data_IF_910196450334
#
_entry.id   IF_910196450334
#
_cell.length_a   1.000
_cell.length_b   1.000
_cell.length_c   1.000
_cell.angle_alpha   90.00
_cell.angle_beta   90.00
_cell.angle_gamma   90.00
#
_symmetry.space_group_name_H-M   'P 1'
#
loop_
_entity.id
_entity.type
_entity.pdbx_description
1 polymer ?
#
# COMPACT_ATOMS: atom_id res chain seq x y z
N UNK A 1 20.34 -15.75 18.57
CA UNK A 1 20.48 -15.72 16.92
C UNK A 1 19.78 -17.14 16.35
N UNK A 2 20.26 -18.09 17.33
CA UNK A 2 20.33 -19.44 16.40
C UNK A 2 18.74 -19.54 16.38
N UNK A 3 17.60 -19.31 17.16
CA UNK A 3 16.77 -19.84 17.37
C UNK A 3 15.57 -19.24 15.93
N UNK A 4 15.82 -17.25 16.07
CA UNK A 4 15.71 -16.76 14.57
C UNK A 4 15.85 -17.25 13.43
N UNK A 5 16.97 -18.01 13.37
CA UNK A 5 17.61 -18.83 12.17
C UNK A 5 16.96 -19.80 11.80
N UNK A 6 16.36 -20.88 12.92
CA UNK A 6 15.66 -21.80 13.28
C UNK A 6 14.14 -21.52 12.66
N UNK A 7 13.93 -20.63 13.06
CA UNK A 7 12.08 -20.07 12.68
C UNK A 7 12.35 -19.55 11.02
N UNK A 8 13.38 -18.86 10.42
CA UNK A 8 12.88 -18.50 9.05
C UNK A 8 13.04 -19.92 8.37
N UNK A 9 14.25 -20.95 8.93
CA UNK A 9 14.21 -22.29 7.99
C UNK A 9 13.11 -23.05 8.25
N UNK A 10 12.38 -23.03 9.49
CA UNK A 10 10.90 -23.57 9.44
C UNK A 10 9.92 -23.01 8.81
N UNK A 11 9.94 -21.38 8.55
CA UNK A 11 8.87 -20.59 7.74
C UNK A 11 9.16 -21.35 6.00
N UNK A 12 10.41 -21.05 5.36
CA UNK A 12 11.25 -21.95 4.19
C UNK A 12 10.24 -23.44 3.90
N UNK A 13 10.60 -24.07 5.17
CA UNK A 13 10.44 -25.48 4.32
C UNK A 13 8.78 -25.55 4.61
N UNK A 14 7.62 -24.87 5.76
CA UNK A 14 6.63 -24.76 5.53
C UNK A 14 6.35 -24.29 4.01
N UNK A 15 6.03 -23.30 3.66
CA UNK A 15 6.31 -22.54 2.44
C UNK A 15 6.43 -23.55 1.49
N UNK A 16 7.67 -24.33 1.37
CA UNK A 16 8.25 -25.15 0.20
C UNK A 16 6.95 -26.62 -0.04
N UNK A 17 6.43 -26.79 1.42
CA UNK A 17 5.50 -27.74 1.45
C UNK A 17 3.97 -27.41 0.86
N UNK A 18 4.09 -25.73 0.98
CA UNK A 18 2.64 -25.45 0.86
C UNK A 18 2.20 -25.00 -1.19
N UNK A 19 3.72 -24.77 -1.85
CA UNK A 19 3.59 -24.62 -2.47
C UNK A 19 4.00 -25.50 -3.95
N UNK A 20 4.10 -27.14 -3.52
CA UNK A 20 3.69 -28.23 -3.58
C UNK A 20 2.26 -28.66 -3.88
N UNK A 21 1.43 -28.26 -3.32
CA UNK A 21 0.00 -28.23 -3.10
C UNK A 21 -0.61 -26.94 -4.62
N UNK A 22 -2.19 -27.58 -4.52
CA UNK A 22 -3.05 -26.99 -5.41
C UNK A 22 -2.99 -25.48 -4.94
N UNK A 23 -3.14 -24.25 -5.95
CA UNK A 23 -3.25 -23.50 -5.23
C UNK A 23 -4.37 -22.84 -4.36
N UNK A 24 -5.95 -23.59 -4.77
CA UNK A 24 -6.45 -23.29 -4.05
C UNK A 24 -6.78 -23.65 -2.24
N UNK A 25 -5.53 -24.25 -2.28
CA UNK A 25 -5.41 -25.52 -1.10
C UNK A 25 -4.38 -24.72 -0.17
N UNK A 26 -3.93 -23.82 -0.48
CA UNK A 26 -2.58 -23.23 0.36
C UNK A 26 -3.03 -22.64 1.58
N UNK A 27 -2.44 -23.33 2.62
CA UNK A 27 -2.60 -22.55 3.98
C UNK A 27 -1.52 -21.88 4.62
N UNK A 28 -1.13 -20.72 4.40
CA UNK A 28 -0.33 -19.80 4.43
C UNK A 28 0.19 -19.49 6.31
N UNK A 29 -1.41 -19.73 6.87
CA UNK A 29 -1.30 -19.29 8.46
C UNK A 29 0.46 -19.39 8.88
N UNK A 30 0.72 -20.83 9.35
CA UNK A 30 1.78 -21.15 9.76
C UNK A 30 2.67 -20.96 9.18
N UNK A 31 3.03 -20.67 7.88
CA UNK A 31 4.08 -20.01 7.19
C UNK A 31 4.51 -19.09 7.71
N UNK A 32 3.45 -18.04 7.54
CA UNK A 32 2.92 -16.63 8.36
C UNK A 32 3.68 -16.90 9.31
N UNK A 33 2.70 -17.08 10.93
CA UNK A 33 3.33 -17.92 11.82
C UNK A 33 4.70 -17.49 12.47
N UNK A 34 5.92 -18.51 11.43
CA UNK A 34 7.44 -18.61 11.81
C UNK A 34 8.12 -17.39 11.64
N UNK A 35 7.44 -16.61 10.13
CA UNK A 35 8.28 -15.18 9.78
C UNK A 35 7.65 -14.23 10.71
N UNK A 36 6.63 -13.97 11.37
CA UNK A 36 6.28 -12.91 12.40
C UNK A 36 6.70 -13.29 13.83
N UNK A 37 7.21 -14.53 14.35
CA UNK A 37 8.35 -15.27 15.41
C UNK A 37 9.31 -14.78 14.93
N UNK A 38 10.06 -15.10 14.46
CA UNK A 38 11.41 -14.49 13.84
C UNK A 38 11.83 -13.09 13.98
N UNK A 39 10.46 -12.59 13.40
CA UNK A 39 10.58 -11.18 13.53
C UNK A 39 10.66 -10.32 15.01
N UNK A 40 9.81 -11.08 15.39
CA UNK A 40 9.63 -11.11 17.27
C UNK A 40 10.95 -11.28 18.09
N UNK A 41 11.63 -12.05 17.58
CA UNK A 41 13.17 -12.66 18.08
C UNK A 41 13.97 -11.21 17.75
N UNK A 42 14.10 -10.96 16.66
CA UNK A 42 15.29 -9.92 16.10
C UNK A 42 14.61 -9.06 15.35
N UNK A 43 14.11 -7.84 15.71
CA UNK A 43 13.84 -7.26 15.37
C UNK A 43 14.34 -6.33 14.27
N UNK A 44 15.63 -6.42 14.80
CA UNK A 44 16.85 -5.36 13.66
C UNK A 44 17.13 -6.06 12.63
N UNK A 45 16.16 -7.53 12.40
CA UNK A 45 16.72 -7.97 11.22
C UNK A 45 15.82 -7.63 9.61
N UNK A 46 15.65 -7.31 8.92
CA UNK A 46 15.20 -7.34 7.72
C UNK A 46 14.44 -8.86 6.62
N UNK A 47 15.13 -9.77 7.07
CA UNK A 47 15.04 -11.05 6.48
C UNK A 47 13.34 -12.01 6.71
N UNK A 48 13.04 -11.59 7.79
CA UNK A 48 11.66 -12.01 8.24
C UNK A 48 10.88 -11.12 7.52
N UNK A 49 10.88 -10.08 7.44
CA UNK A 49 9.75 -8.91 6.39
C UNK A 49 10.40 -9.38 5.20
N UNK A 50 11.24 -9.30 4.49
CA UNK A 50 11.54 -10.13 2.96
C UNK A 50 10.69 -11.22 3.08
N UNK A 51 10.60 -12.21 3.58
CA UNK A 51 9.97 -13.05 3.53
C UNK A 51 8.27 -13.53 3.94
N UNK A 52 7.95 -12.49 4.48
CA UNK A 52 6.39 -11.82 4.86
C UNK A 52 6.40 -11.32 3.80
N UNK A 53 7.21 -10.44 3.14
CA UNK A 53 6.44 -9.78 1.52
C UNK A 53 6.67 -10.68 0.27
N UNK A 54 7.48 -11.81 0.45
CA UNK A 54 7.15 -13.15 -0.57
C UNK A 54 5.88 -13.65 -0.69
N UNK A 55 5.55 -14.20 0.57
CA UNK A 55 4.17 -14.82 1.31
C UNK A 55 3.55 -14.06 1.14
N UNK A 56 3.27 -12.26 1.09
CA UNK A 56 2.38 -11.65 0.59
C UNK A 56 1.66 -11.48 -0.80
N UNK A 57 2.35 -11.72 -1.43
CA UNK A 57 2.48 -12.04 -3.55
C UNK A 57 1.87 -13.28 -3.54
N UNK A 58 2.12 -14.74 -3.00
CA UNK A 58 1.61 -15.74 -3.25
C UNK A 58 -0.01 -15.35 -2.68
N UNK A 59 -0.32 -14.28 -1.85
CA UNK A 59 -1.82 -14.64 -0.95
C UNK A 59 -2.28 -13.09 -2.02
N UNK A 60 -1.73 -12.81 -3.28
CA UNK A 60 -2.39 -11.62 -3.88
C UNK A 60 -2.51 -10.24 -3.14
N UNK A 61 -1.65 -9.97 -2.52
CA UNK A 61 -1.50 -8.95 -1.71
C UNK A 61 -0.62 -8.20 -1.54
N UNK A 62 -0.76 -7.13 -2.94
CA UNK A 62 0.68 -6.26 -3.23
C UNK A 62 1.10 -5.38 -2.18
N UNK A 63 0.08 -4.69 -2.00
CA UNK A 63 -0.12 -3.84 -0.76
C UNK A 63 0.74 -4.13 0.37
N UNK A 64 0.38 -5.20 0.78
CA UNK A 64 1.57 -6.13 1.91
C UNK A 64 2.29 -6.40 1.63
N UNK A 65 3.20 -7.07 0.46
CA UNK A 65 4.08 -7.08 -0.12
C UNK A 65 4.92 -5.64 0.05
N UNK A 66 4.26 -4.43 -0.40
CA UNK A 66 4.88 -3.37 -0.48
C UNK A 66 5.42 -2.67 0.90
N UNK A 67 4.23 -2.94 1.99
CA UNK A 67 4.52 -2.82 3.55
C UNK A 67 5.73 -3.45 4.03
N UNK A 68 6.05 -4.96 3.46
CA UNK A 68 6.86 -6.20 4.15
C UNK A 68 8.06 -5.81 3.43
N UNK A 69 8.39 -5.25 2.26
CA UNK A 69 9.77 -5.07 1.58
C UNK A 69 9.97 -3.39 2.26
N UNK A 70 8.88 -2.62 2.27
CA UNK A 70 9.63 -1.36 3.34
C UNK A 70 10.13 -1.26 4.85
N UNK A 71 9.34 -2.37 5.26
CA UNK A 71 9.80 -2.92 6.46
C UNK A 71 10.99 -3.39 6.64
N UNK A 72 11.84 -4.31 5.68
CA UNK A 72 12.82 -4.91 5.02
C UNK A 72 13.84 -4.16 5.05
N UNK A 73 13.49 -3.00 4.56
CA UNK A 73 14.85 -1.67 4.25
C UNK A 73 14.92 -1.18 5.48
N UNK A 74 14.08 -1.20 6.37
CA UNK A 74 13.83 0.25 7.05
C UNK A 74 14.11 -0.23 8.37
N UNK A 75 14.86 -1.11 8.61
CA UNK A 75 15.91 -1.95 9.90
C UNK A 75 17.18 -1.41 9.84
N UNK A 76 18.04 -1.95 11.09
CA UNK A 76 19.00 -1.90 11.38
C UNK A 76 20.10 -2.79 10.27
N UNK A 77 19.72 -4.04 10.13
CA UNK A 77 20.32 -4.94 9.16
C UNK A 77 18.99 -5.30 8.32
N UNK A 78 19.46 -4.38 7.21
CA UNK A 78 18.48 -4.52 6.50
C UNK A 78 18.80 -5.98 5.17
N UNK A 79 17.60 -6.31 4.47
CA UNK A 79 18.08 -7.74 3.84
C UNK A 79 18.19 -7.26 1.98
N UNK A 80 19.38 -7.63 1.71
CA UNK A 80 19.78 -7.16 0.38
C UNK A 80 19.36 -7.30 -0.68
N UNK A 81 18.48 -8.47 -0.59
CA UNK A 81 17.23 -8.31 -1.83
C UNK A 81 15.75 -8.15 -2.04
N UNK A 82 15.83 -7.09 -1.12
CA UNK A 82 14.53 -6.01 -0.15
C UNK A 82 14.00 -5.35 -1.62
N UNK A 83 15.17 -4.29 -1.77
CA UNK A 83 15.23 -3.20 -2.82
C UNK A 83 14.43 -3.96 -4.46
N UNK A 84 15.60 -5.12 -4.52
CA UNK A 84 14.98 -5.72 -5.94
C UNK A 84 13.78 -6.51 -5.77
N UNK A 85 13.25 -7.12 -4.56
CA UNK A 85 11.62 -7.62 -4.82
C UNK A 85 10.96 -6.02 -5.14
N UNK A 86 11.12 -5.01 -4.30
CA UNK A 86 10.26 -3.95 -4.27
C UNK A 86 10.19 -3.35 -5.79
N UNK A 87 11.47 -3.44 -6.37
CA UNK A 87 11.30 -3.20 -7.85
C UNK A 87 10.14 -3.75 -8.86
N UNK A 88 10.79 -5.01 -8.80
CA UNK A 88 9.53 -6.19 -9.27
C UNK A 88 8.23 -6.34 -9.03
N UNK A 89 7.54 -5.65 -7.69
CA UNK A 89 6.22 -5.29 -7.55
C UNK A 89 6.23 -4.33 -7.89
N UNK A 90 6.88 -3.22 -8.45
CA UNK A 90 6.07 -2.27 -8.99
C UNK A 90 6.21 -2.28 -10.49
N UNK A 91 7.62 -3.13 -11.01
CA UNK A 91 7.32 -3.26 -12.57
C UNK A 91 5.61 -4.25 -13.00
N UNK A 92 5.47 -5.01 -12.14
CA UNK A 92 4.40 -6.16 -12.24
C UNK A 92 3.14 -4.66 -12.10
N UNK A 93 2.72 -4.24 -10.93
CA UNK A 93 1.47 -3.35 -10.37
C UNK A 93 1.71 -2.29 -11.64
N UNK A 94 2.65 -1.73 -12.58
CA UNK A 94 2.32 -0.94 -13.70
C UNK A 94 2.24 -1.70 -14.73
N UNK A 95 2.31 -2.86 -15.17
CA UNK A 95 2.12 -3.73 -16.14
C UNK A 95 0.76 -3.91 -15.92
N UNK A 96 -0.01 -4.50 -14.82
CA UNK A 96 -1.55 -4.33 -14.42
C UNK A 96 -2.50 -3.25 -14.55
N UNK A 97 -2.13 -2.14 -13.83
CA UNK A 97 -2.83 -1.06 -14.09
C UNK A 97 -2.82 -0.22 -15.53
N UNK A 98 -1.98 -0.31 -16.00
CA UNK A 98 -1.97 0.38 -17.54
C UNK A 98 -3.13 0.56 -18.24
N UNK A 99 -3.72 -0.41 -18.19
CA UNK A 99 -5.81 -0.90 -18.52
C UNK A 99 -6.69 -0.64 -18.18
N UNK A 100 -6.38 -0.12 -17.04
CA UNK A 100 -7.65 0.83 -16.13
C UNK A 100 -7.85 2.33 -16.30
N UNK A 101 -6.32 3.25 -16.64
CA UNK A 101 -6.47 4.68 -16.50
C UNK A 101 -7.64 5.33 -17.43
N UNK A 102 -8.45 6.03 -16.80
CA UNK A 102 -8.89 7.23 -17.50
C UNK A 102 -8.19 8.41 -17.43
N UNK A 103 -7.69 8.88 -18.79
CA UNK A 103 -6.69 9.73 -18.88
C UNK A 103 -7.09 11.16 -18.78
N UNK A 104 -7.71 11.40 -18.07
CA UNK A 104 -8.23 13.18 -18.22
C UNK A 104 -8.83 13.86 -16.46
N UNK A 105 -8.64 12.62 -15.43
CA UNK A 105 -8.39 13.40 -14.42
C UNK A 105 -7.00 14.05 -13.73
N UNK A 106 -7.07 15.24 -13.28
CA UNK A 106 -6.23 16.18 -12.89
C UNK A 106 -6.59 16.68 -11.13
N UNK A 107 -5.66 16.50 -10.51
CA UNK A 107 -5.95 17.34 -9.15
C UNK A 107 -5.26 18.82 -8.55
N UNK A 108 -5.95 19.50 -8.53
CA UNK A 108 -5.34 20.88 -8.17
C UNK A 108 -4.14 20.60 -6.75
N UNK A 109 -3.70 20.74 -6.78
CA UNK A 109 -2.41 20.32 -5.84
C UNK A 109 -2.48 21.83 -4.61
N UNK A 110 -2.86 22.91 -5.27
CA UNK A 110 -3.04 24.47 -3.88
C UNK A 110 -4.59 24.21 -3.33
N UNK A 111 -5.35 23.51 -4.03
CA UNK A 111 -6.33 23.28 -3.25
C UNK A 111 -7.21 21.61 -2.97
N UNK A 112 -6.57 20.99 -1.93
CA UNK A 112 -6.33 19.65 -2.20
C UNK A 112 -7.59 19.57 -0.78
N UNK A 113 -8.64 20.02 -0.52
CA UNK A 113 -9.61 20.10 0.57
C UNK A 113 -10.85 19.94 -0.49
N UNK A 114 -10.86 20.35 -1.84
CA UNK A 114 -11.97 20.02 -3.18
C UNK A 114 -12.51 18.54 -3.18
N UNK A 115 -13.42 17.79 -2.66
CA UNK A 115 -13.63 16.52 -3.15
C UNK A 115 -14.33 16.25 -4.45
N UNK A 116 -13.38 15.43 -5.09
CA UNK A 116 -14.10 14.92 -6.12
C UNK A 116 -14.91 14.34 -6.67
N UNK A 117 -15.83 15.31 -7.61
CA UNK A 117 -17.37 14.79 -7.16
C UNK A 117 -17.37 13.54 -8.23
N UNK A 118 -17.99 12.63 -7.18
CA UNK A 118 -17.35 11.07 -8.02
C UNK A 118 -18.62 11.38 -9.60
N UNK A 119 -19.64 12.30 -10.12
CA UNK A 119 -20.37 12.64 -11.24
C UNK A 119 -19.39 12.43 -12.24
N UNK A 120 -17.94 12.97 -12.34
CA UNK A 120 -17.14 12.86 -12.94
C UNK A 120 -16.50 10.95 -13.72
N UNK A 121 -16.51 9.77 -12.54
CA UNK A 121 -16.16 8.83 -12.91
C UNK A 121 -16.90 7.95 -13.60
N UNK A 122 -18.37 8.00 -12.88
CA UNK A 122 -19.27 7.36 -13.91
C UNK A 122 -19.93 7.47 -14.84
N UNK A 123 -19.64 8.54 -15.80
CA UNK A 123 -19.85 8.84 -17.35
C UNK A 123 -19.00 8.62 -18.15
N UNK A 124 -18.13 7.87 -17.84
CA UNK A 124 -16.97 7.02 -18.70
C UNK A 124 -17.38 5.46 -18.58
N UNK A 125 -18.13 5.09 -17.78
CA UNK A 125 -18.75 3.67 -17.70
C UNK A 125 -20.02 3.07 -18.31
N UNK A 126 -20.79 4.28 -18.82
CA UNK A 126 -22.20 4.43 -19.35
C UNK A 126 -21.70 4.42 -21.00
N UNK A 127 -20.41 4.61 -21.32
CA UNK A 127 -20.12 4.73 -23.09
C UNK A 127 -20.01 3.88 -24.31
N UNK A 128 -20.36 2.04 -23.81
CA UNK A 128 -20.13 1.07 -24.28
C UNK A 128 -20.89 -0.03 -24.21
N UNK A 129 -22.17 -0.37 -24.39
CA UNK A 129 -23.14 -1.05 -24.48
C UNK A 129 -22.98 -2.12 -26.15
N UNK A 130 -22.24 -3.53 -25.89
CA UNK A 130 -22.79 -4.34 -26.90
C UNK A 130 -22.92 -5.38 -26.05
N UNK A 131 -24.10 -6.40 -26.17
CA UNK A 131 -24.31 -7.49 -25.39
C UNK A 131 -23.69 -9.00 -26.17
N UNK A 132 -23.43 -9.60 -26.06
CA UNK A 132 -23.70 -11.20 -25.78
C UNK A 132 -23.08 -12.34 -24.88
N UNK A 133 -23.72 -13.12 -24.47
CA UNK A 133 -24.18 -14.09 -23.12
C UNK A 133 -23.36 -15.15 -24.06
N UNK A 134 -22.23 -15.98 -23.29
CA UNK A 134 -23.13 -16.97 -22.09
C UNK A 134 -21.93 -17.05 -20.50
N UNK A 135 -22.52 -17.55 -19.52
CA UNK A 135 -21.92 -17.50 -18.28
C UNK A 135 -20.88 -18.42 -18.25
N UNK A 136 -19.62 -18.47 -17.02
CA UNK A 136 -18.78 -19.07 -16.23
C UNK A 136 -18.63 -18.34 -14.96
N UNK A 137 -19.71 -18.75 -14.07
CA UNK A 137 -18.71 -18.40 -12.26
C UNK A 137 -17.92 -18.04 -11.85
N UNK A 138 -17.43 -17.14 -12.60
CA UNK A 138 -16.86 -16.30 -11.61
C UNK A 138 -16.98 -14.96 -10.71
N UNK A 139 -16.98 -14.59 -9.41
CA UNK A 139 -17.41 -13.57 -8.91
C UNK A 139 -16.41 -12.07 -9.36
N UNK A 140 -16.55 -11.45 -10.32
CA UNK A 140 -16.29 -10.52 -11.54
C UNK A 140 -16.71 -9.55 -10.44
N UNK A 141 -15.69 -8.89 -9.53
CA UNK A 141 -15.96 -7.35 -8.92
C UNK A 141 -15.61 -6.42 -10.43
N UNK A 142 -16.40 -6.52 -10.98
CA UNK A 142 -16.99 -5.22 -11.56
C UNK A 142 -15.49 -3.98 -11.25
N UNK A 143 -15.02 -3.61 -12.80
CA UNK A 143 -14.05 -2.65 -12.76
C UNK A 143 -13.31 -1.46 -12.19
N UNK A 144 -13.65 -1.28 -10.73
CA UNK A 144 -13.16 -0.74 -9.81
C UNK A 144 -11.55 -0.85 -9.70
N UNK A 145 -10.67 -0.01 -10.09
CA UNK A 145 -9.23 -0.60 -9.10
C UNK A 145 -9.46 -0.69 -8.08
N UNK A 146 -8.48 -1.72 -7.61
CA UNK A 146 -8.14 -1.70 -6.47
C UNK A 146 -7.90 -0.38 -5.59
N UNK A 147 -8.27 0.54 -4.54
CA UNK A 147 -7.57 0.84 -3.84
C UNK A 147 -6.22 0.91 -3.78
N UNK A 148 -5.90 0.00 -2.81
CA UNK A 148 -4.38 -0.56 -2.80
C UNK A 148 -3.36 -0.66 -3.62
N UNK A 149 -4.20 -1.38 -4.82
CA UNK A 149 -3.30 -1.10 -6.24
C UNK A 149 -2.70 0.30 -6.53
N UNK A 150 -3.63 0.77 -6.53
CA UNK A 150 -3.11 2.64 -6.62
C UNK A 150 -2.20 3.10 -5.59
N UNK A 151 -2.40 2.96 -4.76
CA UNK A 151 -1.71 3.21 -3.54
C UNK A 151 0.21 2.66 -3.84
N UNK A 152 0.01 1.33 -4.18
CA UNK A 152 1.31 0.64 -4.66
C UNK A 152 1.97 1.71 -6.13
N UNK A 153 1.03 1.73 -6.63
CA UNK A 153 1.41 2.95 -7.69
C UNK A 153 1.66 4.42 -7.78
N UNK A 154 0.94 5.06 -6.78
CA UNK A 154 1.38 6.16 -6.50
C UNK A 154 2.62 6.24 -5.42
N UNK A 155 3.37 5.15 -4.73
CA UNK A 155 4.48 4.91 -4.18
C UNK A 155 5.85 4.94 -5.07
N UNK A 156 5.36 4.10 -5.84
CA UNK A 156 6.93 3.70 -7.07
C UNK A 156 6.57 5.06 -7.27
N UNK A 157 6.21 6.35 -7.60
CA UNK A 157 6.90 7.71 -8.06
C UNK A 157 7.92 8.01 -7.59
N UNK A 158 7.87 7.77 -5.51
CA UNK A 158 9.16 8.50 -4.94
C UNK A 158 9.67 7.71 -4.80
N UNK A 159 9.51 5.88 -5.17
CA UNK A 159 10.80 5.15 -4.21
C UNK A 159 11.81 4.78 -5.55
N UNK A 160 11.47 4.76 -7.14
CA UNK A 160 11.99 4.20 -8.24
C UNK A 160 12.47 5.56 -8.77
N UNK A 161 12.40 6.96 -8.53
CA UNK A 161 12.83 8.04 -9.20
C UNK A 161 12.48 7.99 -10.55
N UNK A 162 11.42 7.42 -11.55
CA UNK A 162 11.29 7.58 -12.68
C UNK A 162 10.41 8.93 -13.12
N UNK A 163 10.04 9.02 -14.71
CA UNK A 163 9.39 9.69 -15.01
C UNK A 163 8.42 10.00 -14.35
N UNK A 164 7.78 11.27 -13.54
CA UNK A 164 6.10 11.59 -13.10
C UNK A 164 4.93 11.75 -14.02
N UNK A 165 5.04 10.85 -15.55
CA UNK A 165 4.93 10.51 -16.24
C UNK A 165 3.00 10.36 -15.24
N UNK A 166 2.00 10.37 -15.92
CA UNK A 166 1.08 9.77 -15.20
C UNK A 166 0.77 9.62 -13.43
N UNK A 167 1.63 10.39 -12.84
CA UNK A 167 1.76 10.69 -11.33
C UNK A 167 0.27 11.90 -11.39
N UNK A 168 -0.32 12.38 -11.72
CA UNK A 168 -1.14 13.54 -11.27
C UNK A 168 -2.74 12.92 -11.60
N UNK A 169 -2.56 11.67 -12.69
CA UNK A 169 -3.90 10.57 -12.96
C UNK A 169 -4.03 9.42 -11.97
N UNK A 170 -2.83 9.02 -11.72
CA UNK A 170 -2.90 8.16 -10.48
C UNK A 170 -3.33 8.66 -9.29
N UNK A 171 -2.89 10.09 -8.89
CA UNK A 171 -3.26 10.77 -7.41
C UNK A 171 -4.58 10.71 -7.68
N UNK A 172 -5.15 10.95 -9.05
CA UNK A 172 -6.27 11.78 -9.05
C UNK A 172 -7.50 10.88 -8.95
N UNK A 173 -7.32 9.33 -9.11
CA UNK A 173 -7.87 8.28 -9.23
C UNK A 173 -7.52 7.33 -7.63
N UNK A 174 -6.72 7.81 -7.00
CA UNK A 174 -6.16 7.18 -5.41
C UNK A 174 -7.00 7.84 -4.80
N UNK A 175 -7.12 9.68 -4.79
CA UNK A 175 -8.34 10.13 -4.00
C UNK A 175 -9.33 9.48 -4.12
N UNK A 176 -10.37 9.73 -5.34
CA UNK A 176 -11.49 9.27 -5.58
C UNK A 176 -11.99 8.18 -5.01
N UNK A 177 -10.90 7.36 -5.42
CA UNK A 177 -11.61 5.80 -4.66
C UNK A 177 -11.43 5.78 -2.81
N UNK A 178 -10.31 6.63 -2.38
CA UNK A 178 -10.61 7.02 -1.14
C UNK A 178 -11.62 7.69 -0.89
N UNK A 179 -12.31 9.14 -1.18
CA UNK A 179 -13.00 9.43 -0.85
C UNK A 179 -14.33 8.40 -1.07
N UNK A 180 -14.51 7.62 -2.06
CA UNK A 180 -15.59 6.66 -2.12
C UNK A 180 -15.38 5.55 -0.88
N UNK A 181 -14.10 5.28 -0.49
CA UNK A 181 -13.86 4.49 0.56
C UNK A 181 -14.13 4.53 1.87
N UNK A 182 -14.18 6.74 2.00
CA UNK A 182 -14.51 6.87 3.10
C UNK A 182 -15.90 7.75 2.62
N UNK A 183 -16.69 7.30 1.98
CA UNK A 183 -17.78 7.46 2.05
C UNK A 183 -19.03 6.22 2.44
N UNK A 184 -18.41 4.70 2.21
CA UNK A 184 -18.83 4.02 2.89
C UNK A 184 -19.25 3.25 4.53
N UNK A 185 -20.08 2.71 4.69
CA UNK A 185 -20.84 1.95 6.24
C UNK A 185 -19.23 1.34 6.64
N UNK A 186 -19.76 1.55 8.04
CA UNK A 186 -18.42 0.92 9.10
C UNK A 186 -17.72 -0.14 8.94
N UNK A 187 -18.61 -1.17 8.73
CA UNK A 187 -18.71 -2.23 8.69
C UNK A 187 -17.53 -2.70 6.78
N UNK A 188 -18.05 -1.84 6.09
CA UNK A 188 -16.80 -1.72 4.87
C UNK A 188 -16.12 -1.38 5.08
N UNK A 189 -15.84 -0.31 5.48
CA UNK A 189 -14.39 -0.02 6.08
C UNK A 189 -13.70 -0.63 6.90
N UNK A 190 -14.11 -1.09 7.24
CA UNK A 190 -13.40 -2.23 8.77
C UNK A 190 -12.48 -3.89 7.52
N UNK A 191 -13.62 -3.62 6.96
CA UNK A 191 -13.16 -4.88 5.98
C UNK A 191 -12.17 -4.80 5.28
N UNK A 192 -12.53 -3.52 4.53
CA UNK A 192 -11.74 -3.08 3.77
C UNK A 192 -9.78 -2.84 4.16
N UNK A 193 -10.04 -2.21 5.45
CA UNK A 193 -8.85 -2.09 6.02
C UNK A 193 -8.06 -3.36 6.64
N UNK A 194 -8.32 -4.18 6.86
CA UNK A 194 -8.12 -5.78 7.15
C UNK A 194 -6.92 -5.85 6.41
N UNK A 195 -5.68 -6.80 6.78
CA UNK A 195 -4.88 -6.99 5.68
C UNK A 195 -4.22 -8.52 5.81
N UNK A 196 -4.51 -9.13 7.18
CA UNK A 196 -3.85 -10.22 7.04
C UNK A 196 -5.01 -11.87 7.08
N UNK A 197 -5.92 -11.58 6.86
CA UNK A 197 -6.62 -12.51 6.24
C UNK A 197 -6.15 -14.02 5.86
N UNK A 198 -5.55 -13.94 4.99
CA UNK A 198 -4.54 -14.80 4.42
C UNK A 198 -3.54 -15.46 5.08
N UNK A 199 -3.12 -14.70 5.72
CA UNK A 199 -1.76 -14.76 6.61
C UNK A 199 -2.11 -15.25 8.29
N UNK A 200 -2.42 -14.45 8.70
CA UNK A 200 -3.03 -14.79 9.77
C UNK A 200 -4.51 -14.51 10.85
N UNK A 201 -5.63 -14.88 10.16
CA UNK A 201 -6.94 -14.78 10.44
C UNK A 201 -7.16 -14.36 12.10
N UNK A 202 -6.06 -14.25 12.84
CA UNK A 202 -6.36 -13.61 14.39
C UNK A 202 -5.87 -12.42 14.13
N UNK A 203 -5.42 -11.53 13.42
CA UNK A 203 -4.62 -10.67 13.09
C UNK A 203 -5.60 -9.58 12.95
N UNK A 204 -6.97 -9.24 13.35
CA UNK A 204 -7.78 -8.38 13.41
C UNK A 204 -7.40 -7.03 13.32
N UNK A 205 -8.11 -6.14 12.28
CA UNK A 205 -8.00 -4.79 12.87
C UNK A 205 -7.58 -3.67 11.80
N UNK A 206 -7.46 -2.49 11.95
CA UNK A 206 -7.10 -1.54 10.59
C UNK A 206 -6.03 -1.30 10.15
N UNK A 207 -4.79 -2.70 10.00
CA UNK A 207 -3.56 -2.76 9.69
C UNK A 207 -3.21 -1.82 8.25
N UNK A 208 -3.83 -2.23 7.39
CA UNK A 208 -3.49 -1.76 6.00
C UNK A 208 -3.33 0.13 6.19
N UNK A 209 -4.54 0.40 7.17
CA UNK A 209 -4.07 2.10 7.78
C UNK A 209 -2.87 2.17 8.40
N UNK A 210 -2.47 1.41 9.43
CA UNK A 210 -1.01 1.57 9.26
C UNK A 210 -0.03 1.10 8.84
N UNK A 211 -0.03 0.17 7.75
CA UNK A 211 0.66 -0.10 7.34
C UNK A 211 0.71 1.53 6.02
N UNK A 212 -0.07 2.23 5.75
CA UNK A 212 0.18 2.96 4.86
C UNK A 212 0.79 4.21 5.71
N UNK A 213 0.28 4.69 6.77
CA UNK A 213 1.39 5.37 7.13
C UNK A 213 2.97 5.21 7.86
N UNK A 214 3.38 3.73 8.04
CA UNK A 214 4.34 3.24 8.10
C UNK A 214 5.23 3.12 6.56
N UNK A 215 4.64 3.47 5.61
CA UNK A 215 5.04 3.60 4.18
C UNK A 215 5.36 4.81 3.68
N UNK A 216 4.63 5.94 4.16
CA UNK A 216 4.94 7.04 3.76
C UNK A 216 6.13 7.35 4.87
N UNK A 217 5.73 7.23 5.98
CA UNK A 217 7.01 7.63 6.73
C UNK A 217 8.62 7.46 6.29
N UNK A 218 8.49 5.69 5.58
CA UNK A 218 10.07 5.56 4.56
C UNK A 218 9.97 6.22 3.76
N UNK A 219 9.28 6.54 3.15
CA UNK A 219 9.17 7.17 1.51
C UNK A 219 9.85 9.07 2.43
N UNK A 220 9.46 9.27 3.13
CA UNK A 220 10.06 10.73 3.28
C UNK A 220 11.83 10.52 3.91
N UNK A 221 11.53 9.23 5.08
CA UNK A 221 13.14 9.19 4.95
C UNK A 221 14.22 8.67 4.30
N UNK A 222 13.62 7.87 3.15
CA UNK A 222 14.15 7.61 1.98
C UNK A 222 14.95 8.92 1.27
N UNK A 223 13.58 9.87 0.71
CA UNK A 223 13.67 11.55 -0.19
C UNK A 223 14.29 12.13 0.98
N UNK A 224 14.49 12.07 2.18
CA UNK A 224 15.40 13.41 2.99
C UNK A 224 17.24 12.96 3.24
N UNK A 225 17.44 11.25 2.75
CA UNK A 225 18.73 10.34 3.34
C UNK A 225 19.58 10.94 2.05
N UNK A 226 18.76 10.47 0.72
CA UNK A 226 19.21 10.08 -1.14
C UNK A 226 19.72 11.34 -1.20
N UNK A 227 19.19 13.01 -0.22
CA UNK A 227 20.17 13.93 -0.64
C UNK A 227 21.15 14.33 0.02
N UNK A 228 21.47 13.55 0.98
CA UNK A 228 22.84 13.83 1.70
C UNK A 228 24.23 13.00 1.07
N UNK A 229 23.94 11.77 -0.04
CA UNK A 229 24.64 10.61 0.04
C UNK A 229 25.18 11.16 -1.90
N UNK A 230 24.59 12.56 -2.62
CA UNK A 230 24.97 12.62 -3.79
C UNK A 230 25.34 14.10 -4.16
N UNK A 231 26.56 14.64 -5.23
CA UNK A 231 26.74 16.32 -5.51
C UNK A 231 25.54 16.74 -5.54
N UNK A 232 26.10 17.91 -4.43
CA UNK A 232 25.12 19.12 -4.55
C UNK A 232 24.07 19.88 -5.68
N UNK A 233 24.69 20.06 -6.67
CA UNK A 233 24.18 20.83 -7.96
C UNK A 233 23.51 20.38 -8.88
N UNK A 234 23.37 19.33 -9.31
CA UNK A 234 22.30 18.65 -10.14
C UNK A 234 20.75 17.69 -9.85
N UNK A 235 21.05 17.04 -8.77
CA UNK A 235 20.06 16.18 -8.64
C UNK A 235 19.04 17.03 -7.36
N UNK A 236 19.61 18.12 -6.23
CA UNK A 236 18.72 18.65 -5.37
C UNK A 236 17.12 19.67 -6.04
N UNK A 237 17.33 19.95 -7.12
CA UNK A 237 15.90 20.08 -7.90
C UNK A 237 14.80 19.47 -7.97
N UNK A 238 15.28 18.58 -8.24
CA UNK A 238 14.10 17.53 -8.52
C UNK A 238 13.96 16.08 -7.44
N UNK A 239 14.94 16.43 -6.60
CA UNK A 239 14.97 15.93 -4.99
C UNK A 239 13.73 16.22 -4.34
N UNK A 240 14.18 17.86 -4.21
CA UNK A 240 12.93 18.99 -3.59
C UNK A 240 11.35 18.99 -4.25
N UNK A 241 11.72 19.07 -5.12
CA UNK A 241 10.29 18.79 -6.31
C UNK A 241 9.36 17.34 -5.57
N UNK A 242 10.15 15.85 -5.63
CA UNK A 242 9.53 14.46 -5.49
C UNK A 242 9.29 15.20 -4.30
N UNK A 243 9.98 15.46 -3.27
CA UNK A 243 9.36 15.68 -1.59
C UNK A 243 8.27 16.51 -1.33
N UNK A 244 8.16 17.80 -2.15
CA UNK A 244 7.33 18.13 -1.93
C UNK A 244 5.93 17.63 -2.55
N UNK A 245 5.89 16.99 -3.40
CA UNK A 245 5.00 16.24 -4.01
C UNK A 245 4.46 14.98 -3.11
N UNK A 246 5.40 14.14 -2.73
CA UNK A 246 5.57 13.31 -1.20
C UNK A 246 4.66 13.73 -0.37
N UNK A 247 5.17 14.85 -0.07
CA UNK A 247 4.34 15.64 1.24
C UNK A 247 3.10 15.63 0.99
N UNK A 248 2.51 16.60 -0.30
CA UNK A 248 1.35 16.71 -0.77
C UNK A 248 0.42 15.65 -1.00
N UNK A 249 1.06 14.44 -1.28
CA UNK A 249 0.28 13.21 -1.85
C UNK A 249 0.02 12.75 -0.32
N UNK A 250 0.71 12.59 0.44
CA UNK A 250 0.05 12.14 1.26
C UNK A 250 -0.84 12.73 2.66
N UNK A 251 -0.62 14.41 2.64
CA UNK A 251 -1.05 15.33 3.43
C UNK A 251 -2.84 14.68 2.97
N UNK A 252 -2.66 15.12 1.25
CA UNK A 252 -4.50 15.28 0.70
C UNK A 252 -4.51 13.58 1.26
N UNK A 253 -3.84 12.34 0.97
CA UNK A 253 -4.71 10.94 1.62
C UNK A 253 -5.09 11.33 2.88
N UNK A 254 -3.70 11.79 3.23
CA UNK A 254 -4.63 11.78 4.93
C UNK A 254 -5.70 12.78 5.48
N UNK A 255 -5.56 13.83 4.93
CA UNK A 255 -7.02 15.13 5.09
C UNK A 255 -7.62 14.15 4.91
N UNK A 256 -8.23 13.47 3.82
CA UNK A 256 -9.59 12.61 3.27
C UNK A 256 -10.37 11.58 4.40
N UNK A 257 -8.94 11.24 4.87
CA UNK A 257 -8.81 10.16 6.34
C UNK A 257 -9.96 11.01 7.29
N UNK A 258 -8.93 12.17 7.84
CA UNK A 258 -9.78 12.82 9.34
C UNK A 258 -10.85 13.51 8.65
N UNK A 259 -11.06 13.92 7.71
CA UNK A 259 -12.20 14.80 7.20
C UNK A 259 -13.48 14.16 7.32
N UNK A 260 -13.46 12.90 7.16
CA UNK A 260 -14.35 12.01 7.75
C UNK A 260 -14.83 11.20 8.78
N UNK A 261 -13.52 11.13 9.96
CA UNK A 261 -13.71 10.84 11.20
C UNK A 261 -14.25 12.09 12.13
N UNK A 262 -14.22 13.53 11.52
CA UNK A 262 -14.87 14.50 12.24
C UNK A 262 -16.06 15.04 11.88
N UNK A 263 -16.46 14.25 10.75
CA UNK A 263 -18.25 14.31 10.63
C UNK A 263 -18.90 13.24 11.13
N UNK A 264 -18.06 11.95 11.66
CA UNK A 264 -18.80 11.06 12.21
C UNK A 264 -19.15 11.65 13.43
N UNK A 265 -20.61 12.00 13.83
CA UNK A 265 -20.59 11.86 15.32
C UNK A 265 -19.91 11.11 16.56
N UNK A 266 -20.05 11.60 17.66
CA UNK A 266 -18.94 10.85 18.91
C UNK A 266 -19.35 9.44 19.98
N UNK A 267 -20.10 8.95 19.20
CA UNK A 267 -20.50 7.50 19.92
C UNK A 267 -19.72 6.39 19.72
N UNK A 268 -18.50 6.51 18.75
CA UNK A 268 -18.21 5.09 18.40
C UNK A 268 -16.75 5.67 18.45
N UNK A 269 -15.75 4.83 18.48
CA UNK A 269 -14.70 4.83 18.26
C UNK A 269 -14.09 4.65 16.51
N UNK A 270 -14.13 5.99 16.15
CA UNK A 270 -13.57 6.17 15.22
C UNK A 270 -12.41 4.51 14.22
N UNK A 271 -12.72 3.99 13.74
CA UNK A 271 -11.72 2.32 13.41
C UNK A 271 -10.14 3.42 12.81
N UNK A 272 -10.75 4.34 12.52
CA UNK A 272 -9.33 5.55 11.75
C UNK A 272 -8.92 6.14 12.63
N UNK A 273 -9.41 6.18 14.13
CA UNK A 273 -8.27 7.21 15.09
C UNK A 273 -6.88 6.59 15.00
N UNK A 274 -6.45 5.41 15.25
CA UNK A 274 -5.04 5.03 15.40
C UNK A 274 -4.08 5.74 14.38
N UNK A 275 -4.92 6.05 12.67
CA UNK A 275 -4.20 6.47 11.82
C UNK A 275 -4.14 8.06 11.86
N UNK A 276 -5.39 8.71 12.23
CA UNK A 276 -4.99 9.92 12.86
C UNK A 276 -4.17 10.15 13.78
N UNK A 277 -3.97 9.71 14.44
CA UNK A 277 -3.41 9.71 15.77
C UNK A 277 -1.48 10.22 15.84
N UNK A 278 -1.31 8.76 14.98
CA UNK A 278 0.21 8.67 14.45
C UNK A 278 0.30 9.86 13.15
N UNK A 279 -0.09 10.22 11.97
CA UNK A 279 -0.09 11.54 11.69
C UNK A 279 0.21 13.23 12.02
N UNK A 280 -0.93 13.17 13.06
CA UNK A 280 -0.55 13.79 13.98
C UNK A 280 0.52 14.43 15.04
N UNK A 281 1.09 13.39 15.01
CA UNK A 281 2.43 13.31 16.20
C UNK A 281 3.55 13.21 14.28
N UNK A 282 3.08 13.02 13.05
CA UNK A 282 4.35 13.75 12.19
C UNK A 282 4.44 14.58 11.78
N UNK A 283 3.10 15.68 11.75
CA UNK A 283 3.03 16.88 11.56
C UNK A 283 3.21 17.85 13.19
N UNK A 284 4.09 17.28 14.32
CA UNK A 284 4.49 18.21 15.05
C UNK A 284 5.70 17.90 15.15
N UNK A 285 6.53 17.44 14.46
CA UNK A 285 7.83 17.52 14.32
C UNK A 285 8.78 17.47 13.17
N UNK A 286 7.73 18.55 11.74
CA UNK A 286 7.97 18.82 10.43
C UNK A 286 8.06 20.73 10.84
#
# INVERSE_FOLDING_TARGET
MPCHRFLICLGDLARCGELCKKPDACKWSLVATYYFEASRIWPDSGNPHNQLALLATYTGGPFLALYHCVRSLAVKEPFPGAWNNLMLLFEENRSSILHSYSSGAHIDLLKPSVWCSMAAINRATSGSSNKNMPEATETVTSGKADIWLLFVRLMSFFLVHSSLEGFQSTLASTVGQLEGLVAMEDDEIKAALESYQLMDPSRKGPYRALQLVSVFIFIFHSLTESGDRVDPKKDNKQQSALTELAVAATFICAGRVVEKSATRNSTQTCTLLPTVCVCRVVSKHT
#
